data_IF_707129824080
#
_entry.id   IF_707129824080
#
_cell.length_a   1.000
_cell.length_b   1.000
_cell.length_c   1.000
_cell.angle_alpha   90.00
_cell.angle_beta   90.00
_cell.angle_gamma   90.00
#
_symmetry.space_group_name_H-M   'P 1'
#
loop_
_entity.id
_entity.type
_entity.pdbx_description
1 polymer ?
#
# COMPACT_ATOMS: atom_id res chain seq x y z
N UNK A 1 87.25 33.60 -13.89
CA UNK A 1 86.17 33.11 -12.81
C UNK A 1 85.77 34.41 -12.37
N UNK A 2 84.31 34.48 -12.44
CA UNK A 2 83.42 35.52 -12.14
C UNK A 2 82.40 35.87 -10.86
N UNK A 3 83.00 36.30 -9.95
CA UNK A 3 82.04 35.76 -8.38
C UNK A 3 80.94 36.54 -8.71
N UNK A 4 79.39 35.32 -8.23
CA UNK A 4 78.46 34.98 -9.06
C UNK A 4 77.76 35.99 -6.96
N UNK A 5 78.20 36.79 -6.67
CA UNK A 5 77.34 37.55 -5.43
C UNK A 5 77.09 38.84 -5.50
N UNK A 6 76.05 38.62 -6.20
CA UNK A 6 75.53 40.54 -6.11
C UNK A 6 74.91 40.28 -4.44
N UNK A 7 75.57 41.78 -4.32
CA UNK A 7 75.47 41.87 -2.72
C UNK A 7 73.57 42.94 -3.03
N UNK A 8 72.84 42.12 -2.36
CA UNK A 8 71.40 42.33 -2.35
C UNK A 8 71.43 43.51 -1.12
N UNK A 9 69.99 44.68 -0.79
CA UNK A 9 70.37 45.70 0.22
C UNK A 9 70.84 45.31 1.18
N UNK A 10 71.27 45.44 2.53
CA UNK A 10 71.89 45.48 3.68
C UNK A 10 70.60 44.96 4.55
N UNK A 11 71.10 43.63 5.13
CA UNK A 11 69.97 43.17 5.90
C UNK A 11 69.30 44.47 7.04
N UNK A 12 70.39 45.45 6.88
CA UNK A 12 69.73 46.52 8.23
C UNK A 12 68.53 47.10 7.46
N UNK A 13 69.01 47.93 6.03
CA UNK A 13 67.86 48.49 5.19
C UNK A 13 66.41 47.50 5.04
N UNK A 14 66.65 46.55 4.88
CA UNK A 14 65.31 45.55 5.06
C UNK A 14 64.63 45.97 6.23
N UNK A 15 65.25 45.44 6.83
CA UNK A 15 64.58 46.03 8.67
C UNK A 15 63.61 46.97 8.89
N UNK A 16 64.47 47.92 8.50
CA UNK A 16 64.42 49.67 8.60
C UNK A 16 63.13 49.73 7.56
N UNK A 17 62.95 49.03 6.63
CA UNK A 17 61.48 49.38 5.40
C UNK A 17 60.68 48.34 6.16
N UNK A 18 60.83 47.19 7.19
CA UNK A 18 59.92 46.63 7.45
C UNK A 18 59.28 47.62 8.60
N UNK A 19 59.75 47.95 9.43
CA UNK A 19 59.86 48.49 10.61
C UNK A 19 58.86 49.67 9.97
N UNK A 20 59.07 50.86 9.04
CA UNK A 20 59.00 52.04 8.46
C UNK A 20 57.43 51.44 8.46
N UNK A 21 57.05 50.48 7.11
CA UNK A 21 56.01 50.12 6.75
C UNK A 21 55.20 49.21 7.86
N UNK A 22 55.72 48.73 9.06
CA UNK A 22 54.70 48.24 9.95
C UNK A 22 54.22 49.57 10.91
N UNK A 23 55.06 50.21 10.99
CA UNK A 23 54.76 51.55 11.74
C UNK A 23 53.35 52.83 10.69
N UNK A 24 54.25 52.91 9.55
CA UNK A 24 52.76 53.49 8.84
C UNK A 24 51.47 52.59 8.52
N UNK A 25 51.79 51.57 8.73
CA UNK A 25 50.36 50.18 8.58
C UNK A 25 49.18 50.69 10.15
N UNK A 26 50.36 51.18 11.07
CA UNK A 26 49.83 51.32 12.44
C UNK A 26 49.03 52.62 12.25
N UNK A 27 49.63 53.51 11.81
CA UNK A 27 49.66 54.75 11.69
C UNK A 27 47.96 55.33 10.72
N UNK A 28 48.22 54.70 9.65
CA UNK A 28 46.98 54.13 8.70
C UNK A 28 46.24 53.72 9.20
N UNK A 29 46.06 52.92 10.02
CA UNK A 29 44.90 52.35 11.28
C UNK A 29 44.32 53.27 12.47
N UNK A 30 45.09 53.77 12.99
CA UNK A 30 44.75 54.94 13.50
C UNK A 30 44.05 55.67 13.39
N UNK A 31 44.54 56.57 11.68
CA UNK A 31 44.17 57.95 11.39
C UNK A 31 42.89 57.18 10.47
N UNK A 32 42.73 56.64 10.08
CA UNK A 32 41.37 55.96 9.57
C UNK A 32 40.24 55.27 10.50
N UNK A 33 39.51 56.22 10.40
CA UNK A 33 38.33 55.05 11.26
C UNK A 33 37.21 54.47 10.72
N UNK A 34 37.88 54.32 9.10
CA UNK A 34 36.60 54.00 8.14
C UNK A 34 37.71 52.04 8.08
N UNK A 35 38.00 51.79 9.41
CA UNK A 35 38.03 50.26 9.21
C UNK A 35 36.63 49.20 9.03
N UNK A 36 35.94 49.45 9.49
CA UNK A 36 34.40 49.65 9.77
C UNK A 36 33.86 49.16 8.28
N UNK A 37 33.97 50.16 7.47
CA UNK A 37 33.77 50.72 6.04
C UNK A 37 34.58 49.52 5.09
N UNK A 38 35.72 49.60 5.16
CA UNK A 38 36.77 48.39 4.51
C UNK A 38 36.78 47.05 4.66
N UNK A 39 35.68 46.60 6.21
CA UNK A 39 35.56 45.43 6.48
C UNK A 39 34.14 45.14 5.94
N UNK A 40 33.24 46.13 5.91
CA UNK A 40 31.55 45.53 4.44
C UNK A 40 31.95 45.52 3.14
N UNK A 41 32.85 46.53 2.53
CA UNK A 41 33.32 45.88 1.21
C UNK A 41 34.45 44.59 0.97
N UNK A 42 34.89 44.00 2.20
CA UNK A 42 35.45 42.96 2.22
C UNK A 42 34.99 41.50 2.41
N UNK A 43 33.45 41.88 3.49
CA UNK A 43 32.49 41.09 3.37
C UNK A 43 31.36 40.98 2.23
N UNK A 44 31.26 42.18 1.77
CA UNK A 44 30.30 42.11 0.39
C UNK A 44 31.09 41.37 -0.46
N UNK A 45 32.53 41.33 -1.24
CA UNK A 45 33.40 40.69 -1.87
C UNK A 45 32.90 39.18 -1.66
N UNK A 46 33.05 38.54 -0.31
CA UNK A 46 33.16 37.66 -0.01
C UNK A 46 31.51 36.70 0.34
N UNK A 47 30.74 37.55 0.21
CA UNK A 47 29.47 37.25 0.10
C UNK A 47 28.90 36.31 -0.63
N UNK A 48 29.29 37.24 -2.67
CA UNK A 48 29.41 36.09 -3.44
C UNK A 48 29.55 34.70 -3.76
N UNK A 49 30.82 34.62 -2.75
CA UNK A 49 31.64 33.21 -2.96
C UNK A 49 30.51 32.60 -2.05
N UNK A 50 30.45 32.32 -1.15
CA UNK A 50 29.22 31.99 -0.34
C UNK A 50 27.64 31.01 -0.92
N UNK A 51 27.66 31.82 -1.53
CA UNK A 51 26.35 31.50 -2.86
C UNK A 51 26.77 30.53 -3.33
N UNK A 52 27.82 30.75 -4.12
CA UNK A 52 28.68 30.23 -5.33
C UNK A 52 29.05 28.27 -4.58
N UNK A 53 30.07 29.02 -3.41
CA UNK A 53 29.56 27.26 -2.81
C UNK A 53 28.84 26.34 -2.43
N UNK A 54 27.89 27.03 -2.24
CA UNK A 54 26.65 25.98 -1.66
C UNK A 54 25.61 25.89 -2.70
N UNK A 55 25.41 26.45 -3.96
CA UNK A 55 24.89 26.42 -5.27
C UNK A 55 25.19 24.90 -5.98
N UNK A 56 26.13 24.28 -5.87
CA UNK A 56 26.56 22.63 -6.41
C UNK A 56 25.39 21.48 -5.47
N UNK A 57 25.85 21.94 -4.47
CA UNK A 57 24.68 20.67 -3.44
C UNK A 57 23.45 20.94 -3.56
N UNK A 58 23.01 21.66 -3.61
CA UNK A 58 21.25 22.41 -4.18
C UNK A 58 21.06 21.57 -5.28
N UNK A 59 21.88 21.97 -6.56
CA UNK A 59 21.59 21.41 -7.85
C UNK A 59 21.61 20.13 -7.54
N UNK A 60 22.99 19.62 -7.14
CA UNK A 60 22.84 17.79 -7.19
C UNK A 60 21.87 17.42 -6.08
N UNK A 61 21.47 17.46 -5.21
CA UNK A 61 20.42 16.97 -4.79
C UNK A 61 19.30 16.88 -5.33
N UNK A 62 18.89 18.08 -5.80
CA UNK A 62 17.50 17.86 -6.76
C UNK A 62 17.77 17.20 -8.11
N UNK A 63 18.79 17.56 -8.58
CA UNK A 63 18.65 16.43 -10.15
C UNK A 63 18.87 14.96 -9.52
N UNK A 64 19.55 14.63 -8.58
CA UNK A 64 19.75 13.32 -7.64
C UNK A 64 18.29 12.55 -7.43
N UNK A 65 17.44 13.24 -6.71
CA UNK A 65 16.29 13.10 -6.59
C UNK A 65 15.34 12.97 -7.59
N UNK A 66 15.24 14.30 -8.68
CA UNK A 66 14.27 13.73 -10.22
C UNK A 66 14.72 12.60 -10.81
N UNK A 67 15.96 12.59 -10.75
CA UNK A 67 16.42 11.19 -11.28
C UNK A 67 16.08 9.23 -10.35
N UNK A 68 16.30 9.88 -9.43
CA UNK A 68 16.02 8.64 -8.53
C UNK A 68 14.28 8.37 -8.51
N UNK A 69 13.81 9.41 -8.36
CA UNK A 69 12.13 9.21 -8.89
C UNK A 69 11.53 8.89 -10.00
N UNK A 70 12.70 9.30 -11.27
CA UNK A 70 12.29 9.03 -12.28
C UNK A 70 12.46 7.72 -12.62
N UNK A 71 13.25 6.76 -12.16
CA UNK A 71 13.74 5.54 -11.99
C UNK A 71 12.53 4.92 -11.61
N UNK A 72 12.35 5.11 -10.71
CA UNK A 72 11.44 4.68 -9.26
C UNK A 72 10.17 4.46 -10.05
N UNK A 73 9.12 5.41 -10.86
CA UNK A 73 8.17 5.57 -11.94
C UNK A 73 8.53 4.57 -12.86
N UNK A 74 9.54 4.51 -13.67
CA UNK A 74 9.44 3.69 -14.58
C UNK A 74 9.20 2.18 -14.48
N UNK A 75 10.31 1.72 -13.09
CA UNK A 75 10.16 0.19 -12.81
C UNK A 75 9.01 0.03 -12.06
N UNK A 76 8.05 0.78 -11.33
CA UNK A 76 6.83 0.76 -10.85
C UNK A 76 5.69 0.54 -12.15
N UNK A 77 6.36 1.48 -13.37
CA UNK A 77 4.95 1.31 -14.46
C UNK A 77 5.34 -0.12 -14.90
N UNK A 78 6.28 -0.50 -14.95
CA UNK A 78 6.93 -2.05 -15.50
C UNK A 78 6.48 -2.83 -14.81
N UNK A 79 6.63 -3.04 -13.45
CA UNK A 79 6.16 -3.87 -12.46
C UNK A 79 3.97 -4.05 -12.57
N UNK A 80 3.26 -2.83 -12.62
CA UNK A 80 2.24 -2.38 -12.65
C UNK A 80 1.97 -2.89 -14.34
N UNK A 81 2.62 -3.00 -15.48
CA UNK A 81 2.54 -4.19 -16.59
C UNK A 81 2.58 -5.38 -17.07
N UNK A 82 3.80 -5.74 -15.95
CA UNK A 82 3.75 -6.91 -15.85
C UNK A 82 3.05 -7.49 -15.38
N UNK A 83 1.65 -7.07 -13.94
CA UNK A 83 1.32 -7.52 -13.25
C UNK A 83 -0.19 -7.78 -13.66
N UNK A 84 -0.53 -6.78 -14.72
CA UNK A 84 -1.46 -6.43 -15.17
C UNK A 84 -2.09 -7.21 -16.50
N UNK A 85 -0.71 -7.86 -17.03
CA UNK A 85 -0.35 -9.39 -17.88
C UNK A 85 -0.75 -10.38 -17.38
N UNK A 86 0.16 -10.47 -16.39
CA UNK A 86 -0.69 -12.21 -15.36
C UNK A 86 -1.71 -12.17 -15.20
N UNK A 87 -2.39 -10.59 -14.51
CA UNK A 87 -3.65 -11.16 -13.96
C UNK A 87 -4.55 -11.21 -15.17
N UNK A 88 -4.85 -10.31 -16.83
CA UNK A 88 -5.27 -10.96 -17.32
C UNK A 88 -4.97 -12.28 -18.44
N UNK A 89 -3.85 -12.75 -18.28
CA UNK A 89 -3.65 -13.99 -18.70
C UNK A 89 -4.03 -15.02 -17.72
N UNK A 90 -4.79 -14.95 -16.46
CA UNK A 90 -5.40 -15.59 -15.51
C UNK A 90 -6.85 -15.24 -15.96
N UNK A 91 -7.31 -14.05 -16.41
CA UNK A 91 -8.97 -14.18 -16.57
C UNK A 91 -9.00 -14.44 -18.09
N UNK A 92 -8.33 -14.80 -18.91
CA UNK A 92 -8.48 -15.33 -20.12
C UNK A 92 -8.33 -16.89 -19.95
N UNK A 93 -7.65 -17.25 -18.84
CA UNK A 93 -7.65 -18.84 -18.82
C UNK A 93 -8.85 -19.23 -17.43
N UNK A 94 -9.25 -18.29 -17.15
CA UNK A 94 -10.87 -18.57 -16.01
C UNK A 94 -11.41 -18.59 -17.35
N UNK A 95 -12.02 -17.43 -18.21
CA UNK A 95 -13.10 -17.55 -19.09
C UNK A 95 -12.93 -18.77 -20.28
N UNK A 96 -11.99 -19.30 -20.32
CA UNK A 96 -10.95 -20.43 -20.68
C UNK A 96 -12.19 -21.48 -20.20
N UNK A 97 -11.66 -21.87 -19.25
CA UNK A 97 -12.35 -22.76 -18.26
C UNK A 97 -14.11 -22.81 -18.18
N UNK A 98 -14.49 -21.71 -17.99
CA UNK A 98 -15.80 -21.55 -17.34
C UNK A 98 -16.61 -21.90 -18.95
N UNK A 99 -15.82 -21.35 -20.27
CA UNK A 99 -17.01 -22.18 -21.56
C UNK A 99 -16.88 -23.39 -21.52
N UNK A 100 -15.59 -24.03 -21.11
CA UNK A 100 -15.37 -25.61 -21.17
C UNK A 100 -16.38 -26.11 -20.41
N UNK A 101 -16.54 -26.02 -19.01
CA UNK A 101 -17.34 -26.26 -18.05
C UNK A 101 -18.61 -25.60 -18.53
N UNK A 102 -19.20 -25.19 -19.19
CA UNK A 102 -20.59 -24.81 -19.66
C UNK A 102 -20.92 -25.83 -20.80
N UNK A 103 -19.94 -25.71 -21.17
CA UNK A 103 -19.75 -27.05 -22.66
C UNK A 103 -20.53 -28.14 -22.30
N UNK A 104 -19.26 -28.66 -21.42
CA UNK A 104 -19.43 -30.21 -20.64
C UNK A 104 -20.93 -30.29 -19.82
N UNK A 105 -21.46 -29.27 -19.14
CA UNK A 105 -22.35 -29.25 -18.59
C UNK A 105 -23.35 -29.17 -19.81
N UNK A 106 -23.81 -28.66 -21.10
CA UNK A 106 -24.69 -28.39 -21.63
C UNK A 106 -24.65 -30.12 -22.00
N UNK A 107 -23.74 -30.53 -22.82
CA UNK A 107 -23.75 -31.93 -23.15
C UNK A 107 -24.20 -33.27 -22.37
N UNK A 108 -23.73 -32.11 -21.08
CA UNK A 108 -24.93 -33.43 -19.84
C UNK A 108 -25.94 -33.68 -19.54
N UNK A 109 -26.74 -32.14 -20.66
CA UNK A 109 -28.04 -31.92 -20.20
C UNK A 109 -28.06 -30.97 -18.78
N UNK A 110 -27.29 -30.97 -18.52
CA UNK A 110 -27.40 -30.22 -16.86
C UNK A 110 -27.66 -28.36 -16.97
N UNK A 111 -28.27 -27.37 -16.63
CA UNK A 111 -28.94 -26.30 -15.70
C UNK A 111 -27.07 -25.68 -16.04
N UNK A 112 -27.48 -24.40 -17.07
CA UNK A 112 -25.89 -23.25 -17.20
C UNK A 112 -26.63 -22.76 -15.41
N UNK A 113 -25.25 -22.43 -14.79
CA UNK A 113 -24.76 -21.72 -13.32
C UNK A 113 -25.28 -20.48 -14.13
N UNK A 114 -26.56 -19.48 -13.78
CA UNK A 114 -26.73 -18.25 -13.92
C UNK A 114 -25.90 -17.75 -13.17
N UNK A 115 -25.27 -16.86 -13.88
CA UNK A 115 -24.18 -15.51 -13.11
C UNK A 115 -24.96 -14.90 -12.47
N UNK A 116 -24.78 -14.91 -11.42
CA UNK A 116 -25.69 -14.09 -9.69
C UNK A 116 -25.17 -12.91 -10.27
N UNK A 117 -26.33 -11.54 -10.31
CA UNK A 117 -25.97 -10.28 -9.88
C UNK A 117 -25.87 -9.93 -8.86
N UNK A 118 -24.72 -9.40 -8.75
CA UNK A 118 -24.31 -9.11 -7.30
C UNK A 118 -24.57 -7.56 -7.09
N UNK A 119 -24.83 -7.08 -5.57
CA UNK A 119 -25.96 -5.80 -5.47
C UNK A 119 -24.65 -5.29 -4.22
N UNK A 120 -24.15 -3.93 -4.41
CA UNK A 120 -23.02 -4.03 -2.96
C UNK A 120 -24.09 -3.03 -2.49
N UNK A 121 -23.65 -3.17 -1.13
CA UNK A 121 -24.42 -2.72 0.10
C UNK A 121 -23.12 -2.19 1.18
N UNK A 122 -23.78 -1.14 1.81
CA UNK A 122 -23.35 -0.62 3.23
C UNK A 122 -23.57 -1.32 4.59
N UNK A 123 -22.59 -1.32 5.62
CA UNK A 123 -23.28 -1.57 6.55
C UNK A 123 -23.95 -0.75 7.36
N UNK A 124 -25.51 -0.41 7.52
CA UNK A 124 -25.49 0.68 8.50
C UNK A 124 -25.84 0.50 10.12
N UNK A 125 -25.97 -0.43 10.84
CA UNK A 125 -25.73 -1.09 11.87
C UNK A 125 -25.48 -2.76 12.38
N UNK A 126 -24.61 -2.87 13.44
CA UNK A 126 -23.97 -3.91 13.74
C UNK A 126 -25.05 -4.49 15.56
N UNK A 127 -25.24 -5.53 15.38
CA UNK A 127 -25.81 -6.22 16.44
C UNK A 127 -25.40 -6.77 16.92
N UNK A 128 -24.76 -7.27 17.83
CA UNK A 128 -23.72 -8.13 18.58
C UNK A 128 -24.60 -8.48 20.17
N UNK A 129 -25.06 -9.28 19.95
CA UNK A 129 -25.52 -10.09 21.71
C UNK A 129 -25.29 -11.41 22.02
N UNK A 130 -24.43 -11.96 22.69
CA UNK A 130 -23.90 -12.95 23.04
C UNK A 130 -24.51 -14.19 22.61
N UNK A 131 -25.78 -13.76 21.68
CA UNK A 131 -26.19 -15.31 21.47
C UNK A 131 -26.74 -15.04 19.79
N UNK A 132 -26.41 -13.50 19.32
CA UNK A 132 -27.18 -13.38 17.53
C UNK A 132 -26.05 -12.55 17.23
N UNK A 133 -25.16 -12.26 16.36
CA UNK A 133 -24.68 -11.81 15.64
C UNK A 133 -25.17 -11.60 14.40
N UNK A 134 -25.57 -10.50 14.49
CA UNK A 134 -26.70 -9.56 13.21
C UNK A 134 -25.79 -8.42 12.78
N UNK A 135 -26.49 -8.13 11.42
CA UNK A 135 -25.70 -7.07 10.79
C UNK A 135 -27.21 -6.08 9.91
N UNK A 136 -27.59 -5.27 10.27
CA UNK A 136 -28.20 -4.11 9.28
C UNK A 136 -27.60 -3.63 7.71
N UNK A 137 -28.10 -3.88 6.58
CA UNK A 137 -27.82 -3.18 5.28
C UNK A 137 -28.50 -1.94 4.72
N UNK A 138 -27.77 -1.51 3.96
CA UNK A 138 -28.91 -0.29 3.08
C UNK A 138 -29.56 -0.87 2.13
N UNK A 139 -29.72 -2.35 1.77
CA UNK A 139 -30.28 -2.35 0.49
C UNK A 139 -31.77 -3.17 0.77
N UNK A 140 -32.83 -3.03 0.50
CA UNK A 140 -33.78 -3.71 0.51
C UNK A 140 -34.98 -3.91 -0.50
N UNK A 141 -36.21 -4.61 -0.36
CA UNK A 141 -37.02 -5.32 -1.60
C UNK A 141 -36.87 -4.51 -2.81
N UNK A 142 -36.67 -2.67 -2.57
CA UNK A 142 -36.93 -2.18 -3.65
C UNK A 142 -35.19 -2.15 -4.25
N UNK A 143 -34.28 -2.36 -3.79
CA UNK A 143 -32.87 -3.36 -4.79
C UNK A 143 -32.59 -4.36 -5.18
N UNK A 144 -34.09 -4.84 -4.71
CA UNK A 144 -34.20 -6.14 -5.30
C UNK A 144 -33.40 -7.40 -4.29
N UNK A 145 -33.63 -7.01 -3.14
CA UNK A 145 -32.62 -7.83 -1.73
C UNK A 145 -33.80 -8.66 -1.67
N UNK A 146 -33.71 -10.21 -1.93
CA UNK A 146 -34.29 -11.21 -1.28
C UNK A 146 -33.82 -11.83 0.48
N UNK A 147 -34.85 -12.47 0.40
CA UNK A 147 -34.40 -13.14 2.16
C UNK A 147 -33.58 -14.49 1.44
N UNK A 148 -32.77 -15.11 2.60
CA UNK A 148 -31.86 -16.15 1.98
C UNK A 148 -30.57 -16.03 1.13
N UNK A 149 -30.18 -14.34 0.48
CA UNK A 149 -29.66 -14.18 -0.46
C UNK A 149 -27.96 -14.43 0.63
N UNK A 150 -27.14 -14.74 -0.36
CA UNK A 150 -25.57 -14.76 0.50
C UNK A 150 -25.25 -13.63 0.49
N UNK A 151 -24.43 -13.12 1.81
CA UNK A 151 -23.86 -11.50 2.04
C UNK A 151 -22.05 -11.97 2.15
N UNK A 152 -21.56 -11.35 1.16
CA UNK A 152 -20.14 -11.50 0.85
C UNK A 152 -19.20 -10.53 1.05
N UNK A 153 -18.47 -10.70 1.58
CA UNK A 153 -17.10 -9.71 1.83
C UNK A 153 -15.87 -10.01 0.92
N UNK A 154 -14.59 -8.92 1.03
CA UNK A 154 -13.26 -9.50 0.14
C UNK A 154 -12.57 -10.46 0.69
N UNK A 155 -12.86 -11.24 1.98
CA UNK A 155 -12.40 -11.98 2.53
C UNK A 155 -13.27 -13.31 2.02
N UNK A 156 -14.84 -13.38 2.13
CA UNK A 156 -15.46 -14.66 1.65
C UNK A 156 -16.58 -14.18 1.74
N UNK A 157 -17.68 -15.88 2.52
CA UNK A 157 -18.74 -15.46 3.13
C UNK A 157 -19.28 -14.87 4.38
N UNK A 158 -19.32 -13.86 4.74
CA UNK A 158 -20.24 -12.94 5.65
C UNK A 158 -21.54 -13.22 6.58
N UNK A 159 -22.20 -13.97 5.79
CA UNK A 159 -23.62 -14.22 6.32
C UNK A 159 -24.64 -14.33 4.67
N UNK A 160 -26.26 -14.60 5.71
CA UNK A 160 -27.11 -14.82 5.19
C UNK A 160 -28.45 -13.43 5.32
N UNK A 161 -29.13 -13.01 3.93
CA UNK A 161 -30.28 -12.28 4.65
C UNK A 161 -31.54 -13.34 5.15
N UNK A 162 -31.47 -12.53 6.20
CA UNK A 162 -32.77 -13.53 7.32
C UNK A 162 -34.26 -12.49 7.22
N UNK A 163 -34.13 -11.33 6.65
CA UNK A 163 -35.33 -10.34 6.79
C UNK A 163 -34.93 -9.23 5.73
N UNK A 164 -35.97 -9.09 4.73
CA UNK A 164 -35.97 -7.71 3.85
C UNK A 164 -37.05 -6.68 4.39
N UNK A 165 -36.48 -5.73 4.63
CA UNK A 165 -37.52 -4.47 4.86
C UNK A 165 -37.74 -3.59 3.15
N UNK A 166 -38.48 -2.68 3.48
CA UNK A 166 -38.41 -1.69 2.11
C UNK A 166 -36.78 -1.17 1.40
N UNK A 167 -36.24 -0.65 2.30
CA UNK A 167 -34.75 0.14 2.30
C UNK A 167 -33.61 -0.45 2.73
N UNK A 168 -33.80 -1.43 3.63
CA UNK A 168 -33.23 -2.31 4.35
C UNK A 168 -32.87 -3.36 5.19
N UNK A 169 -32.23 -4.69 5.08
CA UNK A 169 -32.51 -5.65 5.52
C UNK A 169 -31.53 -6.22 6.35
N UNK A 170 -31.63 -7.14 7.20
CA UNK A 170 -30.81 -7.65 8.08
C UNK A 170 -30.74 -9.38 7.61
N UNK A 171 -29.24 -9.02 8.32
CA UNK A 171 -28.54 -10.46 7.29
C UNK A 171 -27.74 -11.38 8.96
N UNK A 172 -28.38 -12.45 9.01
CA UNK A 172 -27.51 -13.63 10.28
C UNK A 172 -26.29 -13.78 9.61
N UNK A 173 -25.24 -13.20 10.53
CA UNK A 173 -23.49 -13.73 10.36
C UNK A 173 -23.37 -15.54 10.50
N UNK A 174 -21.71 -15.37 9.52
CA UNK A 174 -22.34 -16.90 10.02
C UNK A 174 -21.11 -17.56 11.48
N UNK A 175 -20.66 -16.15 12.33
CA UNK A 175 -20.47 -15.84 13.41
C UNK A 175 -21.62 -16.80 14.14
N UNK A 176 -22.87 -16.63 14.26
CA UNK A 176 -24.04 -16.57 14.96
C UNK A 176 -24.01 -17.98 14.99
N UNK A 177 -24.46 -18.28 16.62
CA UNK A 177 -24.83 -19.85 17.20
C UNK A 177 -25.79 -20.63 16.57
N UNK A 178 -27.10 -20.03 15.93
CA UNK A 178 -27.83 -20.13 15.24
C UNK A 178 -27.86 -20.45 13.32
N UNK A 179 -26.79 -20.03 12.96
CA UNK A 179 -26.17 -20.44 11.66
C UNK A 179 -25.25 -21.41 11.21
N UNK A 180 -25.79 -22.11 10.42
CA UNK A 180 -24.75 -23.35 9.93
C UNK A 180 -25.23 -23.12 8.38
N UNK A 181 -23.72 -23.10 7.53
CA UNK A 181 -23.08 -23.95 6.46
C UNK A 181 -22.33 -25.05 6.27
N UNK A 182 -23.16 -24.89 4.83
CA UNK A 182 -22.46 -26.80 4.49
C UNK A 182 -21.31 -26.16 3.36
N UNK A 183 -19.92 -26.43 3.85
CA UNK A 183 -18.86 -26.72 3.31
C UNK A 183 -18.04 -27.52 2.55
N UNK A 184 -16.86 -27.47 2.06
CA UNK A 184 -16.12 -28.44 1.06
C UNK A 184 -14.90 -28.03 1.87
N UNK A 185 -13.90 -28.94 2.08
CA UNK A 185 -12.25 -29.00 2.33
C UNK A 185 -11.79 -29.09 0.90
N UNK A 186 -10.89 -27.47 0.38
CA UNK A 186 -10.75 -27.44 -0.87
C UNK A 186 -9.50 -28.90 -1.46
N UNK A 187 -8.84 -29.82 0.00
CA UNK A 187 -7.71 -30.37 -0.39
C UNK A 187 -8.34 -31.65 -0.64
N UNK A 188 -9.32 -32.09 0.11
CA UNK A 188 -9.68 -33.58 -0.01
C UNK A 188 -11.02 -33.91 -0.61
N UNK A 189 -11.59 -32.81 -0.77
CA UNK A 189 -13.45 -32.87 -1.32
C UNK A 189 -14.16 -33.21 -0.56
N UNK A 190 -13.74 -33.24 0.95
CA UNK A 190 -15.23 -33.63 1.93
C UNK A 190 -15.63 -32.89 2.52
N UNK A 191 -17.51 -32.95 2.41
CA UNK A 191 -17.77 -32.45 3.34
C UNK A 191 -18.05 -31.94 4.44
N UNK A 192 -18.23 -31.01 5.13
CA UNK A 192 -18.67 -31.15 6.61
C UNK A 192 -19.53 -29.36 6.71
N UNK A 193 -19.92 -29.63 7.98
CA UNK A 193 -20.68 -28.35 8.03
C UNK A 193 -20.52 -27.25 9.23
N UNK A 194 -20.04 -26.46 9.04
CA UNK A 194 -19.15 -25.61 9.82
C UNK A 194 -21.20 -24.21 10.65
N UNK A 195 -20.69 -24.68 11.94
CA UNK A 195 -21.83 -23.32 12.69
C UNK A 195 -21.06 -22.28 13.53
N UNK A 196 -21.63 -21.13 13.61
CA UNK A 196 -21.10 -20.38 14.38
C UNK A 196 -20.96 -20.60 15.97
N UNK A 197 -19.94 -20.24 16.71
CA UNK A 197 -19.46 -19.96 17.74
C UNK A 197 -20.13 -18.85 18.79
N UNK A 198 -20.37 -18.05 18.45
CA UNK A 198 -20.74 -16.72 18.65
C UNK A 198 -19.68 -15.76 18.50
N UNK A 199 -18.73 -16.10 18.74
CA UNK A 199 -17.42 -14.84 18.26
C UNK A 199 -17.02 -15.22 17.04
N UNK A 200 -16.50 -13.98 16.64
CA UNK A 200 -16.53 -13.42 14.83
C UNK A 200 -15.32 -14.13 14.41
N UNK A 201 -14.66 -14.87 14.82
CA UNK A 201 -13.20 -15.09 14.68
C UNK A 201 -13.43 -17.01 14.54
N UNK A 202 -14.34 -17.60 15.13
CA UNK A 202 -14.62 -18.92 15.57
C UNK A 202 -15.59 -19.51 14.88
N UNK A 203 -15.55 -20.75 14.08
CA UNK A 203 -16.69 -21.81 13.64
C UNK A 203 -16.13 -23.10 13.93
N UNK A 204 -17.05 -24.05 14.11
CA UNK A 204 -17.00 -24.89 14.76
C UNK A 204 -17.19 -25.98 13.28
N UNK A 205 -16.74 -26.97 13.45
CA UNK A 205 -16.64 -27.74 12.48
C UNK A 205 -17.94 -29.56 13.25
N UNK A 206 -19.05 -29.34 12.21
CA UNK A 206 -19.62 -30.36 12.83
C UNK A 206 -20.08 -31.79 11.79
N UNK A 207 -20.83 -32.95 12.71
CA UNK A 207 -20.91 -34.22 11.25
C UNK A 207 -19.28 -34.02 10.56
N UNK A 208 -18.24 -34.22 11.55
CA UNK A 208 -17.11 -34.92 10.47
C UNK A 208 -17.38 -36.42 10.62
N UNK A 209 -17.27 -37.11 10.01
CA UNK A 209 -16.97 -38.52 9.46
C UNK A 209 -15.61 -38.88 10.11
N UNK A 210 -15.34 -39.95 11.09
CA UNK A 210 -14.37 -40.78 11.53
C UNK A 210 -13.13 -40.85 10.66
N UNK A 211 -13.40 -41.16 9.26
CA UNK A 211 -12.56 -40.61 8.42
C UNK A 211 -12.08 -39.69 7.85
N UNK A 212 -12.35 -38.38 8.28
CA UNK A 212 -12.46 -37.49 7.53
C UNK A 212 -11.06 -36.80 7.79
N UNK A 213 -10.22 -36.87 6.84
CA UNK A 213 -9.02 -35.88 6.80
C UNK A 213 -8.67 -34.56 6.81
N UNK A 214 -8.61 -34.06 8.11
CA UNK A 214 -8.43 -32.38 8.28
C UNK A 214 -7.34 -32.04 8.76
N UNK A 215 -6.60 -31.10 8.19
CA UNK A 215 -5.33 -31.00 8.70
C UNK A 215 -5.13 -29.22 8.94
N UNK A 216 -4.22 -29.00 9.59
CA UNK A 216 -4.47 -27.30 10.00
C UNK A 216 -3.39 -26.63 9.19
N UNK A 217 -4.19 -25.66 8.25
CA UNK A 217 -4.53 -24.74 6.93
C UNK A 217 -4.90 -25.00 5.98
N UNK A 218 -6.03 -26.14 5.85
CA UNK A 218 -6.96 -26.09 5.18
C UNK A 218 -8.19 -25.37 4.68
N UNK A 219 -8.07 -25.05 3.40
CA UNK A 219 -9.11 -24.14 3.23
C UNK A 219 -10.65 -24.71 3.03
N UNK A 220 -11.84 -23.97 4.04
CA UNK A 220 -12.88 -24.27 3.30
C UNK A 220 -14.06 -23.46 2.40
N UNK A 221 -14.40 -24.35 1.53
CA UNK A 221 -15.00 -23.71 0.67
C UNK A 221 -16.50 -24.01 0.89
N UNK A 222 -17.66 -22.72 0.29
CA UNK A 222 -19.06 -23.30 0.31
C UNK A 222 -19.20 -24.45 -0.37
N UNK A 223 -19.70 -25.21 -0.25
CA UNK A 223 -20.33 -26.46 -1.23
C UNK A 223 -21.45 -25.70 -2.10
N UNK A 224 -22.21 -25.16 -2.23
CA UNK A 224 -23.38 -24.83 -2.95
C UNK A 224 -24.69 -25.87 -2.96
N UNK A 225 -24.32 -26.94 -2.00
CA UNK A 225 -25.31 -27.93 -1.63
C UNK A 225 -26.64 -27.39 -1.15
N UNK A 226 -26.75 -26.69 -0.72
CA UNK A 226 -28.04 -25.74 0.10
C UNK A 226 -28.49 -24.88 -1.19
N UNK A 227 -28.38 -24.73 -2.10
CA UNK A 227 -27.93 -23.92 -3.33
C UNK A 227 -28.44 -22.24 -3.00
N UNK A 228 -27.84 -22.03 -1.88
CA UNK A 228 -27.75 -20.58 -1.37
C UNK A 228 -26.50 -20.05 -1.66
N UNK A 229 -25.46 -20.62 -1.15
CA UNK A 229 -24.55 -20.72 -1.17
C UNK A 229 -23.49 -20.37 -2.65
N UNK A 230 -22.67 -19.79 -3.29
CA UNK A 230 -21.69 -19.98 -4.71
C UNK A 230 -20.77 -21.24 -3.77
N UNK A 231 -20.62 -22.01 -5.15
CA UNK A 231 -19.74 -23.08 -4.94
C UNK A 231 -17.94 -21.90 -4.98
#
# INVERSE_FOLDING_TARGET
>A
MKPIFERGPSLPLRLFFAVLCSVGLMALDKFTDSSTQLRSYLTALVSPLYYVANLPQALLSDASAQFSSHQRLLEENQKLRETLLRQNTQVQRFQFLQQENDKLRSLLGSVPVTESKRLVAEVLAVYSHPFSNQIVINKGSKDGVVAQQPLLDDLGVLGQIVSVGPTSSRALLISDTTHAISMRIERNGDHVVAEGMGQSDQLRLMHLPHSADIQQGDKLLTSGLDGIFPE
#
